data_IF_383885006866
#
_entry.id   IF_383885006866
#
_cell.length_a   1.000
_cell.length_b   1.000
_cell.length_c   1.000
_cell.angle_alpha   90.00
_cell.angle_beta   90.00
_cell.angle_gamma   90.00
#
_symmetry.space_group_name_H-M   'P 1'
#
loop_
_entity.id
_entity.type
_entity.pdbx_description
1 polymer ?
#
# COMPACT_ATOMS: atom_id res chain seq x y z
N UNK A 1 -66.19 28.53 15.69
CA UNK A 1 -65.57 27.15 16.03
C UNK A 1 -64.43 27.44 14.74
N UNK A 2 -63.08 27.19 14.97
CA UNK A 2 -61.84 27.68 14.59
C UNK A 2 -61.23 25.95 14.32
N UNK A 3 -61.16 25.67 13.42
CA UNK A 3 -60.18 24.43 13.19
C UNK A 3 -59.05 25.12 12.26
N UNK A 4 -58.38 24.82 13.66
CA UNK A 4 -56.89 24.83 13.43
C UNK A 4 -56.29 23.61 12.69
N UNK A 5 -55.66 23.36 11.88
CA UNK A 5 -55.02 22.46 10.63
C UNK A 5 -54.00 22.65 11.07
N UNK A 6 -52.98 22.29 11.74
CA UNK A 6 -51.40 22.41 12.24
C UNK A 6 -50.46 21.13 10.77
N UNK A 7 -50.85 21.71 9.73
CA UNK A 7 -49.52 21.06 8.95
C UNK A 7 -47.96 20.61 9.49
N UNK A 8 -48.01 21.75 10.01
CA UNK A 8 -46.16 22.31 10.56
C UNK A 8 -45.12 20.69 11.44
N UNK A 9 -46.30 20.11 11.81
CA UNK A 9 -45.81 19.27 12.50
C UNK A 9 -45.36 17.74 11.79
N UNK A 10 -45.57 17.47 10.94
CA UNK A 10 -45.27 16.37 9.84
C UNK A 10 -44.34 16.82 8.92
N UNK A 11 -43.77 17.81 8.89
CA UNK A 11 -43.22 18.41 8.09
C UNK A 11 -41.64 18.35 8.46
N UNK A 12 -41.39 19.03 10.17
CA UNK A 12 -40.75 18.60 11.13
C UNK A 12 -39.85 17.13 10.97
N UNK A 13 -40.84 16.08 11.19
CA UNK A 13 -40.13 14.52 11.54
C UNK A 13 -39.80 13.84 10.03
N UNK A 14 -40.44 14.71 8.80
CA UNK A 14 -39.68 13.91 7.52
C UNK A 14 -38.30 14.86 7.23
N UNK A 15 -38.45 16.38 7.90
CA UNK A 15 -36.86 16.51 7.21
C UNK A 15 -35.62 16.20 8.41
N UNK A 16 -36.26 15.25 9.85
CA UNK A 16 -35.19 14.59 10.61
C UNK A 16 -34.97 13.25 10.36
N UNK A 17 -35.94 12.56 9.34
CA UNK A 17 -35.63 11.03 8.79
C UNK A 17 -34.38 11.34 7.76
N UNK A 18 -34.20 12.17 6.71
CA UNK A 18 -33.57 12.31 5.96
C UNK A 18 -32.29 12.41 6.71
N UNK A 19 -31.97 13.09 7.87
CA UNK A 19 -30.72 13.33 8.03
C UNK A 19 -29.72 12.09 8.93
N UNK A 20 -30.20 11.12 8.68
CA UNK A 20 -29.98 9.86 9.07
C UNK A 20 -29.59 8.79 8.67
N UNK A 21 -29.24 8.92 7.19
CA UNK A 21 -28.70 7.81 6.40
C UNK A 21 -27.43 8.70 5.83
N UNK A 22 -26.70 8.94 6.62
CA UNK A 22 -25.14 9.38 6.89
C UNK A 22 -24.22 8.09 6.51
N UNK A 23 -24.50 7.55 5.52
CA UNK A 23 -23.80 6.23 5.36
C UNK A 23 -22.33 6.23 5.33
N UNK A 24 -22.15 5.57 6.75
CA UNK A 24 -20.65 5.12 6.91
C UNK A 24 -19.80 4.77 6.16
N UNK A 25 -19.69 5.32 5.28
CA UNK A 25 -18.22 5.08 3.78
C UNK A 25 -17.22 4.85 5.08
N UNK A 26 -17.27 3.37 5.03
CA UNK A 26 -15.97 2.74 5.79
C UNK A 26 -15.49 3.12 4.33
N UNK A 27 -13.88 3.73 4.55
CA UNK A 27 -13.07 3.58 3.66
C UNK A 27 -12.39 3.07 3.82
N UNK A 28 -12.69 1.25 3.19
CA UNK A 28 -11.51 0.03 3.60
C UNK A 28 -9.97 0.46 3.57
N UNK A 29 -9.48 1.00 4.81
CA UNK A 29 -7.84 0.79 4.58
C UNK A 29 -7.11 -0.26 4.26
N UNK A 30 -6.36 -0.32 3.10
CA UNK A 30 -5.95 -1.53 3.00
C UNK A 30 -4.80 -1.89 3.90
N UNK A 31 -4.86 -2.78 3.97
CA UNK A 31 -3.71 -3.41 5.49
C UNK A 31 -2.36 -3.77 4.83
N UNK A 32 -1.39 -2.74 5.77
CA UNK A 32 0.31 -2.68 4.63
C UNK A 32 0.64 -3.47 5.71
N UNK A 33 1.70 -4.68 5.63
CA UNK A 33 2.25 -5.20 6.11
C UNK A 33 3.63 -4.94 6.21
N UNK A 34 4.52 -4.17 7.39
CA UNK A 34 6.10 -3.68 7.46
C UNK A 34 6.58 -4.76 7.87
N UNK A 35 7.69 -5.24 6.68
CA UNK A 35 8.82 -5.83 7.37
C UNK A 35 10.18 -5.33 7.18
N UNK A 36 11.27 -5.64 8.19
CA UNK A 36 12.68 -5.41 7.90
C UNK A 36 13.28 -5.89 7.19
N UNK A 37 14.24 -5.74 6.34
CA UNK A 37 15.01 -6.53 5.32
C UNK A 37 16.07 -6.73 6.13
N UNK A 38 16.55 -8.04 6.42
CA UNK A 38 18.52 -7.78 6.83
C UNK A 38 18.91 -8.68 6.15
N UNK A 39 20.60 -8.40 5.72
CA UNK A 39 21.23 -9.46 4.88
C UNK A 39 21.87 -10.35 6.10
N UNK A 40 22.02 -11.50 5.59
CA UNK A 40 22.64 -12.75 6.18
C UNK A 40 23.88 -12.06 6.16
N UNK A 41 25.16 -12.28 7.18
CA UNK A 41 26.24 -12.09 7.42
C UNK A 41 27.22 -12.50 5.76
N UNK A 42 28.31 -11.46 5.08
CA UNK A 42 28.60 -11.66 4.20
C UNK A 42 27.45 -11.89 3.05
N UNK A 43 26.84 -11.52 3.33
CA UNK A 43 25.80 -11.63 2.10
C UNK A 43 24.85 -9.96 1.72
N UNK A 44 25.24 -9.93 0.27
CA UNK A 44 24.45 -8.75 -0.01
C UNK A 44 23.15 -8.34 -1.03
N UNK A 45 22.62 -9.81 -1.07
CA UNK A 45 21.06 -10.61 -1.38
C UNK A 45 20.29 -11.32 -0.58
N UNK A 46 19.07 -10.58 -0.41
CA UNK A 46 18.01 -11.09 0.25
C UNK A 46 16.98 -11.26 -0.90
N UNK A 47 16.43 -12.53 -0.07
CA UNK A 47 15.31 -13.59 -1.23
C UNK A 47 14.22 -13.51 -0.23
N UNK A 48 12.94 -13.05 -0.23
CA UNK A 48 11.41 -12.89 0.37
C UNK A 48 10.83 -13.58 0.19
N UNK A 49 9.79 -14.12 0.33
CA UNK A 49 8.21 -14.68 -0.61
C UNK A 49 7.13 -14.21 0.85
N UNK A 50 6.14 -14.23 0.06
CA UNK A 50 4.84 -13.31 0.92
C UNK A 50 3.39 -14.13 -0.74
N UNK A 51 2.67 -13.62 -0.06
CA UNK A 51 1.55 -13.48 -0.34
C UNK A 51 0.34 -12.72 -0.25
N UNK A 52 -0.06 -11.52 -1.50
CA UNK A 52 -0.68 -10.70 -1.41
C UNK A 52 -2.23 -11.05 -2.21
N UNK A 53 -3.06 -9.71 -1.56
CA UNK A 53 -4.31 -9.92 -2.03
C UNK A 53 -4.87 -8.50 -2.40
N UNK A 54 -5.75 -8.21 -2.74
CA UNK A 54 -6.71 -7.48 -2.76
C UNK A 54 -6.66 -6.59 -1.44
N UNK A 55 -6.48 -5.32 -1.03
CA UNK A 55 -6.35 -4.25 0.08
C UNK A 55 -5.00 -4.83 1.18
N UNK A 56 -4.48 -5.83 0.93
CA UNK A 56 -3.36 -6.40 1.22
C UNK A 56 -1.76 -6.05 0.02
N UNK A 57 -1.06 -5.40 1.19
CA UNK A 57 0.32 -4.74 0.70
C UNK A 57 1.61 -5.38 1.63
N UNK A 58 2.59 -5.44 1.40
CA UNK A 58 3.64 -6.02 1.82
C UNK A 58 4.51 -4.62 1.49
N UNK A 59 5.36 -4.16 2.98
CA UNK A 59 6.05 -3.00 2.93
C UNK A 59 7.36 -3.75 3.26
N UNK A 60 8.81 -3.57 2.68
CA UNK A 60 9.50 -3.96 3.39
C UNK A 60 10.35 -2.33 3.28
N UNK A 61 11.17 -2.78 4.35
CA UNK A 61 12.35 -1.79 4.92
C UNK A 61 13.75 -2.19 4.55
N UNK A 62 14.49 -1.32 4.31
CA UNK A 62 16.00 -1.52 3.53
C UNK A 62 16.80 -0.59 4.13
N UNK A 63 17.80 -0.27 5.16
CA UNK A 63 18.62 0.48 5.31
C UNK A 63 19.56 0.14 4.14
N UNK A 64 20.24 1.56 3.45
CA UNK A 64 21.47 1.39 2.49
C UNK A 64 21.95 2.78 2.74
N UNK A 65 22.82 3.15 1.69
CA UNK A 65 23.76 4.18 1.61
C UNK A 65 23.85 4.53 0.52
N UNK A 66 23.91 5.99 0.24
CA UNK A 66 24.02 6.98 -0.92
C UNK A 66 25.44 6.48 -1.96
N UNK A 67 25.25 6.42 -2.93
CA UNK A 67 26.24 5.59 -3.92
C UNK A 67 26.46 4.23 -3.84
N UNK A 68 25.75 3.67 -2.84
CA UNK A 68 25.38 2.00 -3.61
C UNK A 68 24.38 1.80 -4.58
N UNK A 69 24.78 0.44 -5.18
CA UNK A 69 23.56 0.09 -6.11
C UNK A 69 22.80 -1.11 -5.71
N UNK A 70 21.63 -0.62 -5.87
CA UNK A 70 20.08 -1.55 -5.71
C UNK A 70 19.85 -2.21 -6.74
N UNK A 71 19.53 -4.00 -6.55
CA UNK A 71 18.59 -3.94 -7.28
C UNK A 71 17.20 -4.47 -7.06
N UNK A 72 16.41 -4.66 -7.64
CA UNK A 72 14.68 -5.25 -7.24
C UNK A 72 13.97 -6.23 -8.14
N UNK A 73 14.05 -7.46 -8.00
CA UNK A 73 13.67 -7.91 -9.31
C UNK A 73 12.52 -8.60 -8.35
N UNK A 74 11.27 -8.87 -8.93
CA UNK A 74 9.86 -9.54 -8.63
C UNK A 74 9.61 -10.28 -9.68
N UNK A 75 9.11 -12.03 -8.85
CA UNK A 75 8.29 -13.06 -9.49
C UNK A 75 7.22 -13.26 -9.06
N UNK A 76 6.05 -13.26 -9.68
CA UNK A 76 4.61 -13.96 -8.86
C UNK A 76 3.89 -14.17 -10.17
N UNK A 77 2.94 -15.08 -9.48
CA UNK A 77 2.03 -15.87 -10.29
C UNK A 77 0.78 -14.96 -11.14
N UNK A 78 0.99 -13.68 -11.10
CA UNK A 78 -0.68 -12.73 -11.63
C UNK A 78 0.23 -11.32 -11.39
N UNK A 79 -0.84 -10.44 -11.16
CA UNK A 79 -0.77 -9.06 -11.61
C UNK A 79 -0.23 -8.36 -9.82
N UNK A 80 1.40 -8.46 -9.73
CA UNK A 80 1.81 -7.62 -8.33
C UNK A 80 2.95 -7.06 -8.91
N UNK A 81 2.96 -5.81 -8.18
CA UNK A 81 3.68 -4.97 -8.68
C UNK A 81 4.57 -4.75 -7.39
N UNK A 82 5.83 -3.72 -7.52
CA UNK A 82 6.51 -2.65 -6.73
C UNK A 82 6.51 -1.81 -6.99
N UNK A 83 6.56 -0.78 -5.55
CA UNK A 83 6.94 0.72 -6.09
C UNK A 83 7.88 0.80 -4.99
N UNK A 84 9.21 1.70 -5.24
CA UNK A 84 10.42 2.04 -4.59
C UNK A 84 10.35 3.53 -4.38
N UNK A 85 10.69 3.77 -2.89
CA UNK A 85 10.60 5.03 -2.46
C UNK A 85 12.05 5.04 -1.94
N UNK A 86 12.34 6.62 -2.04
CA UNK A 86 13.88 6.57 -1.20
C UNK A 86 13.37 6.89 -0.08
N UNK A 87 14.40 7.03 1.49
CA UNK A 87 14.30 7.51 2.64
C UNK A 87 12.97 8.48 2.69
N UNK A 88 12.19 8.46 3.73
CA UNK A 88 10.87 9.87 3.82
C UNK A 88 10.26 9.45 3.24
N UNK A 89 9.73 9.02 2.22
CA UNK A 89 9.36 8.71 0.77
C UNK A 89 9.56 10.09 -0.06
N UNK A 90 10.40 10.51 0.03
CA UNK A 90 10.73 11.85 -0.54
C UNK A 90 10.54 12.46 -1.92
N UNK A 91 10.73 10.84 -2.16
CA UNK A 91 10.90 10.72 -4.09
C UNK A 91 10.53 8.82 -4.53
N UNK A 92 10.30 8.85 -5.66
CA UNK A 92 10.39 7.55 -6.09
C UNK A 92 10.80 7.03 -7.12
N UNK A 93 11.58 6.15 -6.97
CA UNK A 93 12.86 5.76 -7.66
C UNK A 93 11.93 3.99 -8.86
N UNK A 94 11.20 4.30 -8.80
CA UNK A 94 10.54 2.91 -9.21
C UNK A 94 8.71 2.65 -9.17
N UNK A 95 8.14 2.83 -9.84
CA UNK A 95 6.56 2.74 -10.07
C UNK A 95 6.01 1.22 -10.47
N UNK A 96 5.17 0.95 -10.36
CA UNK A 96 4.55 -0.23 -10.96
C UNK A 96 5.16 -1.16 -11.93
N UNK A 97 6.81 -1.34 -11.29
CA UNK A 97 7.62 -2.36 -11.83
C UNK A 97 8.10 -3.87 -10.83
N UNK A 98 8.25 -4.59 -12.19
CA UNK A 98 8.70 -5.92 -11.52
C UNK A 98 10.08 -5.70 -11.86
N UNK A 99 10.92 -5.11 -11.81
CA UNK A 99 12.61 -4.51 -12.06
C UNK A 99 12.68 -3.69 -11.68
N UNK A 100 13.95 -3.59 -11.37
CA UNK A 100 14.61 -1.88 -10.93
C UNK A 100 16.09 -2.17 -10.49
N UNK A 101 16.88 -1.47 -11.49
CA UNK A 101 18.75 -1.11 -10.82
C UNK A 101 18.84 -0.26 -10.73
N UNK A 102 19.65 0.68 -9.87
CA UNK A 102 20.37 1.87 -9.98
C UNK A 102 20.79 2.42 -8.66
N UNK A 103 21.89 3.48 -8.98
CA UNK A 103 23.00 4.04 -7.86
C UNK A 103 21.80 4.67 -6.94
N UNK A 104 22.00 4.87 -5.86
CA UNK A 104 21.04 5.25 -4.49
C UNK A 104 21.33 6.56 -4.44
N UNK A 105 20.44 7.64 -4.19
CA UNK A 105 20.97 8.70 -4.38
C UNK A 105 21.03 9.45 -2.76
N UNK A 106 20.66 8.61 -1.83
CA UNK A 106 20.48 8.95 -0.02
C UNK A 106 20.87 7.96 0.46
N UNK A 107 21.29 7.95 1.66
CA UNK A 107 21.44 7.71 2.46
C UNK A 107 20.71 7.06 3.90
N UNK A 108 19.82 5.85 4.21
CA UNK A 108 18.47 5.87 4.89
C UNK A 108 17.55 4.77 4.69
N UNK A 109 16.58 4.37 5.42
CA UNK A 109 15.31 3.31 5.12
C UNK A 109 14.41 4.12 3.84
N UNK A 110 15.17 2.79 2.79
CA UNK A 110 14.46 2.89 1.62
C UNK A 110 13.04 1.65 1.78
N UNK A 111 11.81 2.08 1.42
CA UNK A 111 10.63 1.15 0.88
C UNK A 111 10.68 0.90 -0.11
N UNK A 112 10.13 -0.51 0.00
CA UNK A 112 10.03 -1.27 -1.49
C UNK A 112 8.26 -1.66 -0.62
N UNK A 113 7.57 -1.17 -1.52
CA UNK A 113 6.02 -1.80 -1.09
C UNK A 113 5.45 -2.46 -2.45
N UNK A 114 5.46 -3.82 -2.14
CA UNK A 114 4.40 -4.82 -3.13
C UNK A 114 3.13 -5.08 -2.84
N UNK A 115 2.60 -4.77 -3.91
CA UNK A 115 1.06 -4.46 -4.02
C UNK A 115 0.41 -5.45 -5.05
N UNK A 116 -0.66 -5.65 -4.87
CA UNK A 116 -1.23 -6.43 -5.96
C UNK A 116 -2.46 -5.55 -7.04
N UNK A 117 -2.69 -5.65 -8.07
CA UNK A 117 -3.96 -4.70 -9.01
C UNK A 117 -4.64 -4.64 -7.98
N UNK A 118 -5.28 -3.90 -8.11
CA UNK A 118 -6.61 -3.40 -7.86
C UNK A 118 -7.65 -4.46 -7.70
N UNK A 119 -7.66 -4.47 -8.86
CA UNK A 119 -9.32 -6.00 -9.42
C UNK A 119 -8.49 -7.56 -9.10
N UNK A 120 -7.46 -8.16 -8.79
CA UNK A 120 -7.21 -9.04 -8.05
C UNK A 120 -8.03 -9.72 -6.85
N UNK A 121 -8.49 -10.28 -6.19
CA UNK A 121 -9.32 -10.77 -5.24
C UNK A 121 -8.55 -11.94 -4.58
N UNK A 122 -7.84 -12.87 -5.51
CA UNK A 122 -6.95 -13.93 -5.37
C UNK A 122 -5.82 -13.71 -4.47
N UNK A 123 -5.12 -14.69 -3.77
CA UNK A 123 -4.24 -14.63 -2.93
C UNK A 123 -3.28 -14.64 -4.50
N UNK A 124 -2.02 -13.98 -4.26
CA UNK A 124 -1.26 -13.96 -5.03
C UNK A 124 0.25 -14.34 -4.45
N UNK A 125 0.98 -15.46 -4.58
CA UNK A 125 2.31 -15.05 -4.60
C UNK A 125 3.56 -15.32 -4.84
N UNK A 126 4.48 -14.06 -3.92
CA UNK A 126 5.56 -13.77 -5.17
C UNK A 126 7.01 -14.43 -4.46
N UNK A 127 7.66 -13.76 -5.21
CA UNK A 127 9.36 -13.71 -4.75
C UNK A 127 9.94 -12.79 -5.27
N UNK A 128 10.66 -11.80 -3.86
CA UNK A 128 11.14 -10.50 -3.69
C UNK A 128 12.65 -10.84 -3.75
N UNK A 129 13.39 -10.35 -5.21
CA UNK A 129 14.46 -10.22 -4.84
C UNK A 129 15.08 -8.95 -4.66
N UNK A 130 16.64 -8.60 -4.04
CA UNK A 130 17.08 -7.39 -3.51
C UNK A 130 18.58 -7.65 -3.42
N UNK A 131 19.41 -6.62 -3.71
CA UNK A 131 20.91 -7.12 -3.64
C UNK A 131 21.30 -5.25 -3.29
N UNK A 132 22.21 -5.53 -2.73
CA UNK A 132 22.89 -3.81 -2.30
C UNK A 132 24.26 -4.17 -2.18
N UNK A 133 25.38 -3.26 -3.28
CA UNK A 133 26.48 -3.56 -3.28
C UNK A 133 27.27 -1.88 -3.34
#
# INVERSE_FOLDING_TARGET
MKLLSRPAFFISIFIFLVLLTSAAVSAQKGTSVVRRIKFAPGRTTAVLRGTVHRGVSHDYLLKARTGQTMSVHLVAGGEVNFMLFTPGRTDILAENAKDWSGELPQSGDYRINVLPDTTTERNISYTLEVTVR
#
